data_IF_072012325188
#
_entry.id   IF_072012325188
#
_cell.length_a   1.000
_cell.length_b   1.000
_cell.length_c   1.000
_cell.angle_alpha   90.00
_cell.angle_beta   90.00
_cell.angle_gamma   90.00
#
_symmetry.space_group_name_H-M   'P 1'
#
loop_
_entity.id
_entity.type
_entity.pdbx_description
1 polymer ?
#
# COMPACT_ATOMS: atom_id res chain seq x y z
N UNK A 1 -15.34 3.00 0.26
CA UNK A 1 -15.71 1.12 0.10
C UNK A 1 -16.19 0.67 1.67
N UNK A 2 -16.74 -0.41 1.89
CA UNK A 2 -17.19 -1.21 2.69
C UNK A 2 -16.74 -2.35 3.02
N UNK A 3 -16.69 -2.39 4.13
CA UNK A 3 -16.37 -3.99 5.07
C UNK A 3 -17.29 -4.51 5.60
N UNK A 4 -17.51 -5.80 5.44
CA UNK A 4 -18.51 -6.51 6.58
C UNK A 4 -18.04 -7.40 7.22
N UNK A 5 -17.82 -7.47 8.60
CA UNK A 5 -17.21 -8.82 9.43
C UNK A 5 -18.48 -10.02 9.54
N UNK A 6 -18.32 -10.77 8.63
CA UNK A 6 -19.22 -11.97 8.49
C UNK A 6 -18.78 -13.27 9.57
N UNK A 7 -17.82 -13.78 9.95
CA UNK A 7 -17.57 -14.53 10.76
C UNK A 7 -16.34 -14.33 12.28
N UNK A 8 -16.33 -14.78 13.06
CA UNK A 8 -15.27 -14.52 13.89
C UNK A 8 -15.05 -15.77 14.51
N UNK A 9 -13.40 -16.41 14.91
CA UNK A 9 -13.47 -17.83 15.51
C UNK A 9 -11.97 -17.27 16.95
N UNK A 10 -12.21 -16.88 17.97
CA UNK A 10 -11.30 -16.18 18.73
C UNK A 10 -10.88 -14.79 17.98
N UNK A 11 -9.95 -14.58 17.99
CA UNK A 11 -9.59 -13.70 17.28
C UNK A 11 -9.42 -13.52 15.71
N UNK A 12 -9.75 -14.44 15.22
CA UNK A 12 -9.60 -14.72 13.19
C UNK A 12 -10.85 -13.72 13.17
N UNK A 13 -10.93 -13.63 12.10
CA UNK A 13 -12.08 -12.65 11.09
C UNK A 13 -12.26 -13.50 9.67
N UNK A 14 -13.05 -13.25 9.24
CA UNK A 14 -13.65 -13.07 8.06
C UNK A 14 -14.82 -12.46 7.64
N UNK A 15 -14.44 -11.66 6.47
CA UNK A 15 -15.45 -10.91 6.20
C UNK A 15 -16.15 -10.20 4.58
N UNK A 16 -16.59 -9.30 4.62
CA UNK A 16 -16.44 -8.60 2.76
C UNK A 16 -16.47 -7.63 2.77
N UNK A 17 -15.12 -7.14 1.52
CA UNK A 17 -14.92 -5.93 1.34
C UNK A 17 -15.62 -5.57 0.04
N UNK A 18 -16.33 -4.32 -0.47
CA UNK A 18 -17.10 -4.73 -1.44
C UNK A 18 -16.67 -2.82 -1.92
N UNK A 19 -16.22 -2.57 -2.74
CA UNK A 19 -15.68 -1.74 -3.74
C UNK A 19 -16.32 -1.61 -5.10
N UNK A 20 -15.90 -0.44 -5.75
CA UNK A 20 -16.83 -0.07 -6.85
C UNK A 20 -16.58 -1.50 -8.33
N UNK A 21 -15.33 -1.71 -8.50
CA UNK A 21 -14.95 -2.98 -9.13
C UNK A 21 -15.46 -4.14 -8.45
N UNK A 22 -15.97 -4.66 -7.63
CA UNK A 22 -16.50 -6.03 -6.64
C UNK A 22 -16.51 -6.11 -5.54
N UNK A 23 -16.38 -7.40 -4.89
CA UNK A 23 -16.49 -7.81 -3.81
C UNK A 23 -14.88 -8.78 -3.38
N UNK A 24 -14.26 -8.40 -2.40
CA UNK A 24 -13.36 -9.62 -2.01
C UNK A 24 -13.26 -9.97 -0.14
N UNK A 25 -13.37 -11.22 -0.55
CA UNK A 25 -13.70 -12.61 0.34
C UNK A 25 -12.64 -12.49 1.40
N UNK A 26 -12.63 -11.55 2.52
CA UNK A 26 -11.43 -11.75 3.66
C UNK A 26 -11.10 -13.22 4.70
N UNK A 27 -10.37 -13.52 5.11
CA UNK A 27 -8.96 -13.39 4.16
C UNK A 27 -9.08 -14.18 2.82
N UNK A 28 -8.21 -13.49 2.14
CA UNK A 28 -7.24 -13.33 0.57
C UNK A 28 -5.85 -13.55 0.30
N UNK A 29 -5.36 -13.88 -0.45
CA UNK A 29 -4.32 -13.91 -1.03
C UNK A 29 -4.06 -12.62 -2.42
N UNK A 30 -3.22 -11.92 -2.65
CA UNK A 30 -3.46 -10.89 -3.38
C UNK A 30 -2.24 -11.52 -4.59
N UNK A 31 -2.94 -11.83 -5.53
CA UNK A 31 -1.82 -12.11 -6.86
C UNK A 31 -0.71 -10.52 -7.15
N UNK A 32 0.60 -10.59 -6.59
CA UNK A 32 1.77 -9.82 -7.44
C UNK A 32 1.51 -9.33 -8.97
N UNK A 33 0.56 -8.29 -9.17
CA UNK A 33 0.79 -7.71 -10.49
C UNK A 33 1.54 -6.37 -10.84
N UNK A 34 2.67 -6.62 -10.93
CA UNK A 34 3.86 -5.26 -10.89
C UNK A 34 3.70 -4.33 -11.66
N UNK A 35 3.31 -4.91 -13.10
CA UNK A 35 3.22 -3.73 -14.41
C UNK A 35 2.03 -3.82 -14.28
N UNK A 36 0.75 -4.29 -13.66
CA UNK A 36 -0.59 -4.37 -14.00
C UNK A 36 -0.64 -5.61 -14.77
N UNK A 37 0.34 -6.53 -14.60
CA UNK A 37 0.32 -8.16 -15.32
C UNK A 37 1.04 -8.57 -14.15
N UNK A 38 0.66 -10.20 -13.59
CA UNK A 38 0.85 -11.18 -13.03
C UNK A 38 1.96 -11.74 -14.03
N UNK A 39 3.51 -11.83 -13.33
CA UNK A 39 4.14 -12.48 -14.19
C UNK A 39 4.37 -13.74 -14.56
N UNK A 40 4.04 -14.43 -16.26
CA UNK A 40 4.23 -15.54 -16.54
C UNK A 40 2.69 -16.21 -16.66
N UNK A 41 1.23 -15.22 -16.02
CA UNK A 41 0.21 -15.71 -16.04
C UNK A 41 -0.55 -14.38 -16.95
N UNK A 42 -1.32 -14.57 -17.60
CA UNK A 42 -2.42 -14.10 -18.21
C UNK A 42 -3.74 -13.45 -17.43
N UNK A 43 -4.04 -12.56 -17.58
CA UNK A 43 -4.72 -12.04 -16.30
C UNK A 43 -6.60 -12.57 -16.63
N UNK A 44 -6.93 -13.02 -17.88
CA UNK A 44 -7.98 -13.90 -17.62
C UNK A 44 -7.83 -15.23 -17.02
N UNK A 45 -6.58 -15.94 -17.11
CA UNK A 45 -6.42 -16.80 -16.11
C UNK A 45 -6.62 -16.70 -14.73
N UNK A 46 -6.03 -15.18 -14.27
CA UNK A 46 -5.88 -14.85 -12.89
C UNK A 46 -8.05 -14.46 -12.55
N UNK A 47 -8.10 -14.37 -13.40
CA UNK A 47 -10.09 -13.76 -13.24
C UNK A 47 -10.89 -15.41 -13.29
N UNK A 48 -10.38 -16.28 -14.31
CA UNK A 48 -11.74 -17.14 -14.79
C UNK A 48 -10.99 -18.29 -14.08
N UNK A 49 -9.88 -18.76 -14.04
CA UNK A 49 -8.91 -19.71 -13.64
C UNK A 49 -8.45 -20.03 -11.92
N UNK A 50 -7.81 -18.92 -11.54
CA UNK A 50 -7.24 -19.09 -10.31
C UNK A 50 -8.78 -18.12 -9.19
N UNK A 51 -9.65 -17.63 -9.95
CA UNK A 51 -10.69 -16.44 -9.40
C UNK A 51 -9.77 -15.49 -8.38
N UNK A 52 -9.07 -14.85 -8.94
CA UNK A 52 -8.19 -13.89 -7.76
C UNK A 52 -9.24 -12.83 -7.77
N UNK A 53 -10.03 -12.25 -6.19
CA UNK A 53 -10.45 -11.32 -6.19
C UNK A 53 -9.93 -9.91 -6.29
N UNK A 54 -8.82 -9.51 -6.26
CA UNK A 54 -7.97 -8.50 -5.98
C UNK A 54 -6.40 -9.06 -6.37
N UNK A 55 -5.96 -8.50 -7.27
CA UNK A 55 -4.67 -7.74 -7.32
C UNK A 55 -3.98 -7.16 -6.85
N UNK A 56 -2.42 -7.04 -6.53
CA UNK A 56 -1.82 -5.91 -6.12
C UNK A 56 -1.00 -5.51 -7.08
N UNK A 57 -0.57 -4.05 -7.74
CA UNK A 57 0.06 -3.25 -8.54
C UNK A 57 1.26 -2.54 -7.79
N UNK A 58 2.02 -2.31 -7.92
CA UNK A 58 3.48 -1.53 -7.23
C UNK A 58 3.15 0.03 -8.05
N UNK A 59 3.15 1.28 -7.40
CA UNK A 59 3.16 2.46 -7.70
C UNK A 59 4.36 2.57 -8.39
N UNK A 60 5.72 2.59 -7.73
CA UNK A 60 7.22 2.88 -8.18
C UNK A 60 7.29 2.15 -9.59
N UNK A 61 6.67 0.70 -9.89
CA UNK A 61 6.90 0.52 -11.24
C UNK A 61 6.09 0.99 -12.44
N UNK A 62 4.94 0.99 -12.23
CA UNK A 62 3.67 1.98 -13.11
C UNK A 62 4.10 3.28 -13.39
N UNK A 63 4.80 4.11 -12.31
CA UNK A 63 4.98 5.37 -12.62
C UNK A 63 6.11 5.51 -13.25
N UNK A 64 6.78 4.43 -13.13
CA UNK A 64 8.41 4.61 -14.43
C UNK A 64 7.74 3.97 -15.93
N UNK A 65 6.72 2.80 -15.74
CA UNK A 65 6.72 1.90 -16.95
C UNK A 65 5.40 1.54 -16.68
N UNK A 66 4.27 1.55 -17.24
CA UNK A 66 4.49 2.71 -18.74
C UNK A 66 4.25 4.00 -18.53
N UNK A 67 4.63 4.42 -17.10
CA UNK A 67 4.25 5.88 -17.01
C UNK A 67 2.81 6.49 -16.98
N UNK A 68 2.69 7.84 -16.24
CA UNK A 68 1.30 8.60 -16.08
C UNK A 68 0.39 8.70 -16.95
N UNK A 69 1.46 9.53 -17.79
CA UNK A 69 0.36 9.85 -19.48
C UNK A 69 -0.13 8.91 -19.89
N UNK A 70 0.85 7.26 -19.89
CA UNK A 70 -0.39 6.03 -20.89
C UNK A 70 -1.34 5.81 -19.48
N UNK A 71 -1.12 5.71 -18.74
CA UNK A 71 -2.28 5.50 -18.09
C UNK A 71 -3.53 6.00 -17.53
N UNK A 72 -2.83 7.51 -17.96
CA UNK A 72 -3.96 8.52 -17.76
C UNK A 72 -4.92 8.39 -19.27
N UNK A 73 -4.08 8.65 -20.18
CA UNK A 73 -4.97 8.08 -21.43
C UNK A 73 -5.41 7.14 -21.50
N UNK A 74 -5.25 6.10 -20.87
CA UNK A 74 -6.15 4.39 -21.05
C UNK A 74 -7.25 4.40 -20.33
N UNK A 75 -7.36 5.87 -19.04
CA UNK A 75 -8.73 5.96 -18.08
C UNK A 75 -8.24 5.04 -16.97
N UNK A 76 -6.94 4.97 -17.03
CA UNK A 76 -6.29 4.39 -15.21
C UNK A 76 -6.13 2.76 -15.55
N UNK A 77 -5.67 2.14 -14.03
CA UNK A 77 -5.05 0.97 -14.22
C UNK A 77 -5.99 -0.67 -14.94
N UNK A 78 -7.37 -0.24 -14.58
CA UNK A 78 -8.42 -0.85 -14.77
C UNK A 78 -8.09 -1.27 -16.26
N UNK A 79 -8.33 0.02 -17.38
CA UNK A 79 -8.77 0.01 -18.29
C UNK A 79 -7.37 -0.47 -19.01
N UNK A 80 -6.16 -0.03 -18.49
CA UNK A 80 -5.39 0.01 -19.15
C UNK A 80 -4.51 -1.77 -19.34
N UNK A 81 -5.24 -2.64 -18.36
CA UNK A 81 -4.43 -3.82 -17.85
C UNK A 81 -5.81 -5.18 -18.59
N UNK A 82 -6.76 -4.50 -18.74
CA UNK A 82 -8.44 -5.08 -18.73
C UNK A 82 -8.79 -5.96 -17.40
N UNK A 83 -8.32 -5.76 -16.60
CA UNK A 83 -8.78 -6.55 -14.86
C UNK A 83 -10.02 -5.75 -14.49
N UNK A 84 -11.01 -5.92 -14.70
CA UNK A 84 -12.10 -5.44 -13.94
C UNK A 84 -12.38 -5.70 -12.37
N UNK A 85 -11.98 -6.18 -11.88
CA UNK A 85 -12.09 -6.79 -10.20
C UNK A 85 -11.48 -5.53 -9.43
N UNK A 86 -11.24 -5.95 -8.41
CA UNK A 86 -10.18 -4.65 -7.63
C UNK A 86 -9.03 -4.85 -7.62
N UNK A 87 -8.32 -3.50 -7.42
CA UNK A 87 -7.34 -3.52 -7.57
C UNK A 87 -6.24 -2.24 -6.25
N UNK A 88 -5.37 -3.34 -5.67
CA UNK A 88 -4.35 -2.33 -4.69
C UNK A 88 -3.32 -1.66 -5.02
N UNK A 89 -2.66 -0.74 -4.67
CA UNK A 89 -1.39 -0.16 -5.25
C UNK A 89 -0.74 -0.01 -4.00
N UNK A 90 0.79 -0.32 -4.37
CA UNK A 90 1.24 -0.44 -2.98
C UNK A 90 2.10 1.29 -3.11
N UNK A 91 2.28 1.96 -2.17
CA UNK A 91 2.89 3.53 -2.11
C UNK A 91 4.04 3.69 -2.89
N UNK A 92 5.02 2.65 -3.43
CA UNK A 92 6.43 2.79 -3.94
C UNK A 92 7.22 2.60 -3.07
N UNK A 93 7.16 3.17 -1.63
CA UNK A 93 8.44 3.23 -0.95
C UNK A 93 9.23 1.98 -0.63
N UNK A 94 8.95 1.06 -0.32
CA UNK A 94 9.36 -0.43 -0.67
C UNK A 94 10.81 -0.01 -1.77
N UNK A 95 10.03 -0.26 -3.10
CA UNK A 95 10.92 -0.04 -4.17
C UNK A 95 12.04 1.14 -4.81
N UNK A 96 11.75 2.05 -4.17
CA UNK A 96 12.36 3.04 -4.00
C UNK A 96 13.49 2.46 -3.33
N UNK A 97 13.32 1.95 -1.90
CA UNK A 97 14.58 1.57 -0.58
C UNK A 97 15.35 0.29 -1.72
N UNK A 98 14.33 -0.56 -2.50
CA UNK A 98 15.15 -1.56 -2.48
C UNK A 98 16.12 -1.76 -4.08
N UNK A 99 15.56 -1.10 -4.80
CA UNK A 99 16.12 -0.73 -6.67
C UNK A 99 16.73 0.46 -6.62
N UNK A 100 16.54 1.63 -5.75
CA UNK A 100 17.55 2.41 -6.42
C UNK A 100 18.81 2.11 -5.36
N UNK A 101 19.38 2.27 -6.17
CA UNK A 101 21.15 2.55 -4.95
C UNK A 101 21.38 3.57 -4.76
N UNK A 102 20.79 4.85 -4.74
CA UNK A 102 20.97 6.36 -4.31
C UNK A 102 20.15 6.46 -3.76
N UNK A 103 19.51 6.62 -3.12
CA UNK A 103 18.00 7.95 -2.20
C UNK A 103 18.45 8.26 -1.46
N UNK A 104 17.91 9.65 -1.26
CA UNK A 104 18.17 10.51 -0.26
C UNK A 104 17.01 11.08 0.55
N UNK A 105 16.76 10.59 1.40
CA UNK A 105 15.28 11.02 2.68
C UNK A 105 15.35 12.18 3.19
N UNK A 106 14.01 13.00 3.24
CA UNK A 106 14.41 14.18 4.27
C UNK A 106 12.58 14.33 4.44
N UNK A 107 12.03 15.04 5.39
CA UNK A 107 10.82 15.51 5.65
C UNK A 107 9.73 15.60 4.36
N UNK A 108 10.60 16.48 2.96
CA UNK A 108 9.90 16.52 1.97
C UNK A 108 9.38 15.32 0.90
N UNK A 109 9.96 14.26 1.10
CA UNK A 109 10.02 13.05 0.67
C UNK A 109 11.52 12.48 0.06
N UNK A 110 11.61 11.77 -0.74
CA UNK A 110 12.49 10.95 -1.61
C UNK A 110 12.96 11.04 -2.97
N UNK A 111 14.10 11.73 -2.50
CA UNK A 111 15.12 11.33 -4.37
C UNK A 111 15.75 10.21 -4.69
N UNK A 112 15.40 9.38 -5.73
CA UNK A 112 16.05 8.51 -6.42
C UNK A 112 16.17 8.58 -7.68
N UNK A 113 17.27 7.45 -7.83
CA UNK A 113 17.65 7.10 -9.58
C UNK A 113 16.42 6.16 -9.93
N UNK A 114 15.79 6.07 -11.15
CA UNK A 114 15.21 4.82 -12.19
C UNK A 114 16.52 3.86 -12.05
N UNK A 115 16.32 2.72 -11.75
CA UNK A 115 16.65 1.20 -11.96
C UNK A 115 16.84 1.09 -13.67
N UNK A 116 15.70 1.83 -14.49
CA UNK A 116 15.48 1.27 -15.67
C UNK A 116 17.24 2.14 -16.63
N UNK A 117 16.66 3.77 -16.28
CA UNK A 117 17.65 4.23 -17.17
C UNK A 117 18.55 5.23 -16.39
N UNK A 118 18.33 5.04 -14.97
CA UNK A 118 19.40 6.06 -14.21
C UNK A 118 18.82 7.52 -14.34
N UNK A 119 17.67 7.97 -14.42
CA UNK A 119 17.02 9.42 -14.38
C UNK A 119 16.37 9.49 -12.71
N UNK A 120 16.72 10.99 -12.66
CA UNK A 120 16.51 11.00 -11.17
C UNK A 120 14.65 11.82 -10.85
N UNK A 121 14.31 11.11 -9.78
CA UNK A 121 13.04 11.63 -9.66
C UNK A 121 12.92 11.88 -7.75
N UNK A 122 11.67 12.77 -7.98
CA UNK A 122 11.17 12.75 -6.30
C UNK A 122 9.66 12.26 -6.33
N UNK A 123 9.72 11.48 -5.08
CA UNK A 123 8.51 11.25 -4.67
C UNK A 123 8.31 12.20 -3.24
N UNK A 124 7.35 13.07 -3.62
CA UNK A 124 6.63 13.58 -2.27
C UNK A 124 5.55 13.32 -1.45
N UNK A 125 5.01 12.94 -0.83
CA UNK A 125 3.62 12.17 0.18
C UNK A 125 2.50 12.86 -0.46
N UNK A 126 2.65 13.99 -1.34
CA UNK A 126 1.22 14.91 -1.71
C UNK A 126 1.90 14.33 -3.87
N UNK A 127 2.85 14.15 -4.07
CA UNK A 127 3.02 13.71 -5.43
C UNK A 127 3.00 12.04 -5.37
N UNK A 128 3.20 11.33 -4.65
CA UNK A 128 2.43 9.70 -4.20
C UNK A 128 0.62 10.06 -4.91
N UNK A 129 0.36 10.43 -3.41
CA UNK A 129 -1.27 10.91 -3.84
C UNK A 129 -1.88 11.30 -5.12
N UNK A 130 -0.81 11.60 -5.74
CA UNK A 130 -1.06 12.26 -6.87
C UNK A 130 -0.74 11.35 -8.60
N UNK A 131 -0.32 10.82 -8.04
CA UNK A 131 0.18 9.32 -9.14
C UNK A 131 -0.62 8.39 -8.94
N UNK A 132 -0.78 7.88 -7.47
CA UNK A 132 -2.18 6.79 -7.00
C UNK A 132 -3.60 7.62 -7.89
N UNK A 133 -3.80 8.62 -7.32
CA UNK A 133 -4.89 8.97 -8.54
C UNK A 133 -5.29 8.62 -9.55
N UNK A 134 -3.61 8.92 -10.70
CA UNK A 134 -3.52 8.32 -11.94
C UNK A 134 -3.57 7.45 -12.24
N UNK A 135 -2.75 6.64 -11.54
CA UNK A 135 -2.80 5.15 -11.59
C UNK A 135 -4.35 4.54 -11.58
N UNK A 136 -5.18 4.69 -10.54
CA UNK A 136 -6.69 4.23 -10.08
C UNK A 136 -6.86 3.09 -9.86
N UNK A 137 -6.27 2.85 -9.06
CA UNK A 137 -6.71 1.46 -8.06
C UNK A 137 -7.62 2.19 -6.91
N UNK A 138 -8.36 0.78 -6.93
CA UNK A 138 -9.57 1.07 -5.39
C UNK A 138 -8.81 1.28 -4.53
N UNK A 139 -7.75 0.58 -4.25
CA UNK A 139 -6.90 0.68 -2.92
C UNK A 139 -5.74 1.28 -3.01
N UNK A 140 -5.29 2.10 -2.33
CA UNK A 140 -3.95 3.32 -2.52
C UNK A 140 -3.27 3.18 -1.07
N UNK A 141 -2.25 2.55 -1.09
CA UNK A 141 -1.45 3.30 0.02
C UNK A 141 -0.58 3.94 0.37
N UNK A 142 -0.61 4.84 1.31
CA UNK A 142 0.08 5.75 1.74
C UNK A 142 1.56 5.74 1.86
N UNK A 143 2.57 6.81 1.31
CA UNK A 143 3.54 6.85 0.99
C UNK A 143 4.32 6.65 2.80
N UNK A 144 5.69 5.75 2.75
CA UNK A 144 5.96 5.01 3.87
C UNK A 144 7.37 5.08 3.89
N UNK A 145 8.12 5.21 4.56
CA UNK A 145 9.70 4.29 4.82
C UNK A 145 9.75 3.04 5.50
N UNK A 146 10.13 2.41 4.35
CA UNK A 146 10.25 1.10 4.87
C UNK A 146 11.59 0.53 5.49
N UNK A 147 12.03 0.59 7.02
CA UNK A 147 13.36 0.24 6.85
C UNK A 147 13.75 -0.95 6.60
N UNK A 148 14.89 -1.71 6.38
CA UNK A 148 15.14 -2.84 6.89
C UNK A 148 15.19 -3.44 8.40
N UNK A 149 14.82 -5.06 8.16
CA UNK A 149 14.53 -5.72 9.62
C UNK A 149 15.60 -5.41 10.66
N UNK A 150 17.04 -5.22 9.90
CA UNK A 150 18.17 -5.30 11.07
C UNK A 150 17.96 -3.73 11.15
N UNK A 151 17.60 -3.07 11.38
CA UNK A 151 17.89 -1.75 11.67
C UNK A 151 17.52 -1.42 12.98
N UNK A 152 18.41 -0.63 13.45
CA UNK A 152 18.65 -0.18 15.06
C UNK A 152 17.45 1.03 15.51
N UNK A 153 17.29 0.57 16.93
CA UNK A 153 16.39 1.36 17.47
C UNK A 153 16.51 2.96 17.15
N UNK A 154 17.29 3.40 17.11
CA UNK A 154 17.40 5.02 16.48
C UNK A 154 16.59 5.41 15.39
N UNK A 155 17.37 4.36 14.30
CA UNK A 155 16.70 4.52 12.91
C UNK A 155 15.30 4.27 12.71
N UNK A 156 14.84 3.06 13.31
CA UNK A 156 13.37 2.66 12.98
C UNK A 156 12.68 3.90 14.01
N UNK A 157 13.14 4.65 14.77
CA UNK A 157 12.52 5.66 15.62
C UNK A 157 12.57 6.79 14.83
N UNK A 158 13.85 7.16 14.18
CA UNK A 158 13.56 8.27 13.29
C UNK A 158 12.52 8.20 11.87
N UNK A 159 12.79 6.81 11.44
CA UNK A 159 11.93 6.36 10.19
C UNK A 159 10.77 6.41 10.56
N UNK A 160 10.10 5.91 11.47
CA UNK A 160 8.51 6.04 12.15
C UNK A 160 8.18 7.23 12.27
N UNK A 161 8.99 8.24 12.66
CA UNK A 161 8.57 9.56 12.77
C UNK A 161 8.33 10.44 11.43
N UNK A 162 9.71 9.76 10.43
CA UNK A 162 9.08 10.32 9.11
C UNK A 162 7.90 9.77 8.23
N UNK A 163 7.69 8.61 8.34
CA UNK A 163 6.42 7.92 7.88
C UNK A 163 5.67 8.30 8.57
N UNK A 164 5.12 8.53 9.74
CA UNK A 164 3.84 9.78 10.81
C UNK A 164 3.82 10.98 9.56
N UNK A 165 4.61 11.60 9.49
CA UNK A 165 4.66 13.26 9.31
C UNK A 165 3.97 13.39 7.69
N UNK A 166 5.04 11.71 6.90
CA UNK A 166 4.41 11.80 5.54
C UNK A 166 2.57 11.09 5.48
N UNK A 167 2.24 10.62 6.42
CA UNK A 167 1.36 9.78 6.06
C UNK A 167 0.34 11.31 6.77
N UNK A 168 0.18 12.16 7.05
CA UNK A 168 -0.25 13.40 7.69
C UNK A 168 -0.56 14.43 6.48
N UNK A 169 0.51 14.22 5.66
CA UNK A 169 0.45 14.92 4.46
C UNK A 169 -0.31 14.11 3.46
N UNK A 170 -0.29 12.77 3.10
CA UNK A 170 -0.61 11.61 2.15
C UNK A 170 -2.71 11.96 2.25
N UNK A 171 -2.72 11.87 3.65
CA UNK A 171 -4.19 12.08 4.13
C UNK A 171 -4.48 13.27 3.89
N UNK A 172 -3.79 14.34 3.99
CA UNK A 172 -4.47 15.80 3.66
C UNK A 172 -4.68 15.99 2.14
N UNK A 173 -3.80 15.68 1.47
CA UNK A 173 -3.96 15.53 -0.16
C UNK A 173 -4.46 14.46 -0.43
N UNK A 174 -5.19 13.52 -0.33
CA UNK A 174 -6.17 12.53 -0.42
C UNK A 174 -7.61 13.54 -0.22
N UNK A 175 -7.52 13.81 0.86
CA UNK A 175 -9.31 15.22 1.09
C UNK A 175 -9.26 15.79 0.41
N UNK A 176 -8.00 16.03 -0.36
CA UNK A 176 -8.43 17.96 -1.09
C UNK A 176 -8.32 17.61 -2.80
N UNK A 177 -8.41 15.87 -3.15
CA UNK A 177 -7.91 15.91 -5.01
C UNK A 177 -9.54 14.57 -4.44
N UNK A 178 -10.03 14.65 -6.00
CA UNK A 178 -11.03 13.65 -6.29
C UNK A 178 -10.76 12.33 -7.10
N UNK A 179 -10.91 11.53 -6.69
CA UNK A 179 -10.84 10.12 -7.84
C UNK A 179 -11.17 10.41 -9.52
N UNK A 180 -10.17 10.10 -10.40
CA UNK A 180 -10.44 10.92 -11.96
C UNK A 180 -11.13 10.01 -12.49
N UNK A 181 -11.53 8.60 -12.23
CA UNK A 181 -12.23 7.63 -13.22
C UNK A 181 -13.47 7.92 -13.06
N UNK A 182 -14.06 8.18 -12.04
CA UNK A 182 -15.84 8.30 -11.76
C UNK A 182 -15.95 7.00 -11.01
N UNK A 183 -15.13 6.26 -10.09
CA UNK A 183 -15.58 5.96 -8.76
C UNK A 183 -14.63 5.88 -7.82
N UNK A 184 -15.25 5.59 -6.44
CA UNK A 184 -14.39 5.67 -5.09
C UNK A 184 -13.05 5.18 -5.09
N UNK A 185 -11.51 5.65 -4.47
CA UNK A 185 -10.46 5.00 -4.06
C UNK A 185 -10.57 5.43 -2.47
N UNK A 186 -10.06 4.05 -2.04
CA UNK A 186 -9.80 4.33 -0.30
C UNK A 186 -7.99 4.33 0.11
N UNK A 187 -8.11 5.16 0.80
CA UNK A 187 -6.90 5.60 0.88
C UNK A 187 -6.07 4.73 2.73
N UNK A 188 -5.58 3.68 2.63
CA UNK A 188 -4.62 2.76 4.46
C UNK A 188 -3.07 3.41 4.13
N UNK A 189 -3.01 3.78 5.52
CA UNK A 189 -2.21 4.02 6.42
C UNK A 189 -1.93 2.68 6.45
N UNK A 190 0.16 2.68 6.70
CA UNK A 190 0.75 1.79 6.66
C UNK A 190 1.15 2.11 7.99
N UNK A 191 1.13 0.62 8.87
CA UNK A 191 1.68 0.80 10.14
C UNK A 191 2.83 0.31 10.57
N UNK A 192 4.20 0.82 10.53
CA UNK A 192 5.76 0.75 10.35
C UNK A 192 6.32 0.48 11.91
N UNK A 193 7.39 0.59 12.24
CA UNK A 193 8.45 0.58 13.51
C UNK A 193 9.31 -0.88 13.38
N UNK A 194 9.42 -0.99 12.48
CA UNK A 194 10.59 -2.09 12.39
C UNK A 194 9.99 -3.42 13.26
N UNK A 195 11.37 -4.00 13.85
CA UNK A 195 10.75 -4.96 14.65
C UNK A 195 10.22 -4.52 16.20
N UNK A 196 10.66 -3.52 16.27
CA UNK A 196 10.45 -3.01 17.88
C UNK A 196 8.67 -3.20 18.16
N UNK A 197 8.21 -3.43 19.30
CA UNK A 197 6.90 -3.70 20.12
C UNK A 197 6.53 -2.47 19.78
N UNK A 198 6.99 -1.64 21.23
CA UNK A 198 6.84 -0.03 21.44
C UNK A 198 6.13 1.17 20.27
N UNK A 199 7.15 0.76 19.46
CA UNK A 199 6.93 1.68 18.39
C UNK A 199 5.74 1.25 17.11
N UNK A 200 6.02 -0.27 16.96
CA UNK A 200 4.54 -0.35 16.07
C UNK A 200 3.50 -0.16 16.34
N UNK A 201 3.16 -0.57 18.31
CA UNK A 201 2.07 0.20 19.28
C UNK A 201 1.54 1.41 19.08
N UNK A 202 2.86 2.64 19.05
CA UNK A 202 2.78 3.79 18.51
C UNK A 202 2.08 3.98 17.47
N UNK A 203 2.94 3.59 16.30
CA UNK A 203 2.25 3.57 14.66
C UNK A 203 0.92 2.82 14.54
N UNK A 204 0.18 2.01 15.37
CA UNK A 204 -1.19 1.14 14.98
C UNK A 204 -1.71 2.13 15.51
N UNK A 205 -1.53 2.70 17.00
CA UNK A 205 -2.64 4.10 17.60
C UNK A 205 -2.45 5.42 16.86
N UNK A 206 -1.40 5.86 16.08
CA UNK A 206 -0.99 7.03 15.28
C UNK A 206 -1.90 6.74 14.03
N UNK A 207 -1.59 5.49 13.46
CA UNK A 207 -3.03 5.41 12.27
C UNK A 207 -4.53 5.16 11.92
N UNK A 208 -4.95 4.86 13.85
CA UNK A 208 -5.92 4.61 13.72
C UNK A 208 -6.78 5.97 14.02
N UNK A 209 -6.01 6.71 14.21
CA UNK A 209 -6.54 8.13 14.81
C UNK A 209 -7.47 9.03 13.05
N UNK A 210 -6.47 8.33 11.95
CA UNK A 210 -6.73 8.98 10.97
C UNK A 210 -8.70 8.31 10.49
N UNK A 211 -9.07 7.49 10.96
CA UNK A 211 -10.48 6.79 10.63
C UNK A 211 -10.41 5.95 8.99
N UNK A 212 -9.22 5.60 9.04
CA UNK A 212 -9.43 5.32 7.34
C UNK A 212 -10.13 4.06 7.28
N UNK A 213 -10.52 3.49 5.93
CA UNK A 213 -11.46 2.75 5.44
C UNK A 213 -10.41 0.84 5.50
N UNK A 214 -9.58 1.53 5.80
CA UNK A 214 -8.26 0.03 6.31
C UNK A 214 -7.40 0.44 6.28
N UNK A 215 -6.32 -0.48 7.01
CA UNK A 215 -4.84 -0.60 7.43
C UNK A 215 -4.08 -1.68 6.87
N UNK A 216 -2.78 -0.85 6.37
CA UNK A 216 -1.92 -1.90 6.08
C UNK A 216 -0.96 -2.32 7.17
N UNK A 217 -0.08 -3.34 7.76
CA UNK A 217 0.97 -4.22 8.38
C UNK A 217 2.18 -4.15 7.44
N UNK A 218 3.13 -3.08 7.72
CA UNK A 218 4.21 -2.83 6.93
C UNK A 218 5.13 -3.18 7.27
N UNK A 219 6.33 -3.15 6.52
CA UNK A 219 8.18 -3.32 7.16
C UNK A 219 8.16 -4.60 7.88
N UNK A 220 7.33 -5.69 7.01
CA UNK A 220 7.52 -6.89 7.44
C UNK A 220 8.04 -7.87 6.29
N UNK A 221 8.78 -8.63 6.81
CA UNK A 221 9.43 -9.69 5.75
C UNK A 221 10.63 -8.90 4.61
N UNK A 222 11.24 -7.96 6.11
CA UNK A 222 12.80 -7.24 5.04
C UNK A 222 13.87 -7.74 5.91
N UNK A 223 13.71 -8.87 6.49
CA UNK A 223 15.37 -9.64 6.70
C UNK A 223 14.98 -9.82 8.18
N UNK A 224 13.83 -9.79 8.95
CA UNK A 224 13.84 -10.42 10.06
C UNK A 224 13.83 -11.87 10.03
N UNK A 225 13.95 -12.45 11.43
CA UNK A 225 13.40 -14.31 11.68
C UNK A 225 11.56 -14.23 11.66
N UNK A 226 11.16 -15.40 11.03
CA UNK A 226 9.67 -15.70 10.83
C UNK A 226 9.23 -15.69 12.11
N UNK A 227 9.62 -16.22 13.57
CA UNK A 227 9.03 -15.57 14.71
C UNK A 227 8.77 -15.15 15.22
N UNK A 228 9.79 -13.54 14.68
CA UNK A 228 9.62 -12.14 15.20
C UNK A 228 8.38 -11.26 14.37
N UNK A 229 8.56 -11.76 13.20
CA UNK A 229 7.39 -11.08 12.25
C UNK A 229 6.07 -11.53 12.31
N UNK A 230 5.80 -12.81 13.04
CA UNK A 230 4.58 -13.35 13.17
C UNK A 230 4.34 -12.68 15.39
N UNK A 231 5.12 -12.22 15.95
CA UNK A 231 4.82 -11.91 17.38
C UNK A 231 4.48 -10.38 16.70
N UNK A 232 5.27 -9.73 16.14
CA UNK A 232 4.72 -8.04 15.46
C UNK A 232 3.29 -8.43 14.87
N UNK A 233 3.50 -9.41 14.70
CA UNK A 233 1.63 -9.21 13.40
C UNK A 233 0.28 -9.12 14.85
N UNK A 234 0.69 -10.22 15.49
CA UNK A 234 -0.27 -10.33 16.70
C UNK A 234 -0.47 -9.30 17.38
N UNK A 235 1.25 -8.60 17.52
CA UNK A 235 0.89 -7.39 19.00
C UNK A 235 0.27 -5.93 17.88
N UNK A 236 0.21 -6.23 17.24
CA UNK A 236 -0.52 -4.57 16.38
C UNK A 236 -2.11 -5.33 15.49
N UNK A 237 -2.41 -6.38 15.38
CA UNK A 237 -3.49 -6.79 15.02
C UNK A 237 -4.99 -6.63 15.66
N UNK A 238 -4.47 -6.59 17.25
CA UNK A 238 -5.87 -6.24 18.33
C UNK A 238 -5.92 -4.27 18.12
N UNK A 239 -4.89 -4.07 17.68
CA UNK A 239 -4.50 -2.15 17.86
C UNK A 239 -5.35 -1.64 16.90
N UNK A 240 -4.94 -2.54 15.76
CA UNK A 240 -6.08 -1.51 14.10
C UNK A 240 -7.06 -1.61 14.32
N UNK A 241 -7.89 -0.62 14.36
CA UNK A 241 -9.48 -1.25 14.29
C UNK A 241 -9.27 -2.33 13.14
N UNK A 242 -10.33 -3.56 13.41
CA UNK A 242 -10.79 -4.16 12.64
C UNK A 242 -11.64 -3.54 11.45
N UNK A 243 -11.12 -3.28 10.26
CA UNK A 243 -11.65 -1.81 9.46
C UNK A 243 -13.11 -2.18 9.64
N UNK A 244 -13.43 -1.31 10.33
CA UNK A 244 -14.83 -0.50 9.62
C UNK A 244 -16.49 -2.15 9.89
N UNK A 245 -16.06 -1.76 10.98
CA UNK A 245 -17.83 -2.33 11.70
C UNK A 245 -18.30 -1.49 12.74
N UNK A 246 -18.78 -0.35 12.42
CA UNK A 246 -18.99 0.94 13.23
C UNK A 246 -19.89 1.44 12.15
#
# INVERSE_FOLDING_TARGET
MKYELQHTDGAARAGLITTDHGQIHTPIFMPVGTLGSVKGVHLHEIKDDINAEIILGNTYHLYLRPGLEILEKAGGLHKFNGFDRPMLTDSGGFQVFSLSGIRKLSEEGCEFRSHIDGSKHFFSPEGVMDIERTIGADIMMAFDECPPGTADYAYARKSLDLTHGWMKRCWKRFNETEPKYGYSQALFPIVQGCVYKDLRQESAKFMSDFGAEGYAIGGLAVGEPAGVRYERIAGVYGLVPAALGR
#
